data_IF_783291904425
#
_entry.id   IF_783291904425
#
_cell.length_a   1.000
_cell.length_b   1.000
_cell.length_c   1.000
_cell.angle_alpha   90.00
_cell.angle_beta   90.00
_cell.angle_gamma   90.00
#
_symmetry.space_group_name_H-M   'P 1'
#
loop_
_entity.id
_entity.type
_entity.pdbx_description
1 polymer ?
#
# COMPACT_ATOMS: atom_id res chain seq x y z
N UNK A 1 21.48 8.85 -21.09
CA UNK A 1 20.81 8.16 -19.65
C UNK A 1 20.89 8.95 -18.36
N UNK A 2 20.30 10.11 -18.01
CA UNK A 2 20.07 11.04 -17.16
C UNK A 2 19.77 10.50 -15.85
N UNK A 3 20.61 10.15 -14.64
CA UNK A 3 20.06 10.09 -13.12
C UNK A 3 19.87 11.69 -12.90
N UNK A 4 18.90 11.69 -12.30
CA UNK A 4 18.10 12.93 -11.90
C UNK A 4 18.69 12.75 -10.38
N UNK A 5 19.65 13.51 -10.06
CA UNK A 5 19.91 13.89 -8.69
C UNK A 5 19.00 14.84 -8.27
N UNK A 6 18.12 14.34 -7.38
CA UNK A 6 17.52 15.71 -6.82
C UNK A 6 18.41 16.42 -5.91
N UNK A 7 18.81 17.61 -6.38
CA UNK A 7 19.45 18.55 -5.83
C UNK A 7 18.36 19.04 -4.38
N UNK A 8 18.49 18.89 -3.29
CA UNK A 8 18.73 19.40 -2.09
C UNK A 8 19.00 21.04 -2.50
N UNK A 9 18.73 21.94 -2.41
CA UNK A 9 19.04 22.90 -2.55
C UNK A 9 19.13 23.52 -1.17
N UNK A 10 19.58 23.42 -0.21
CA UNK A 10 19.69 24.18 0.94
C UNK A 10 20.46 25.79 0.59
N UNK A 11 19.18 26.37 0.79
CA UNK A 11 18.96 28.18 0.24
C UNK A 11 19.81 28.33 1.35
N UNK A 12 20.75 28.78 2.03
CA UNK A 12 21.47 28.99 3.15
C UNK A 12 21.10 30.40 2.89
N UNK A 13 20.61 30.87 3.79
CA UNK A 13 20.06 32.43 3.90
C UNK A 13 20.46 33.23 5.03
N UNK A 14 22.00 33.94 4.60
CA UNK A 14 22.47 34.72 5.87
C UNK A 14 22.01 35.80 5.97
N UNK A 15 21.18 36.07 6.72
CA UNK A 15 21.07 37.58 7.56
C UNK A 15 21.22 37.80 8.85
N UNK A 16 22.04 38.58 8.86
CA UNK A 16 22.30 39.10 10.70
C UNK A 16 20.73 39.61 11.25
N UNK A 17 21.08 39.41 12.74
CA UNK A 17 20.63 39.62 13.38
C UNK A 17 18.98 39.11 13.65
N UNK A 18 18.45 38.39 14.50
CA UNK A 18 17.39 38.10 15.28
C UNK A 18 16.21 37.05 14.39
N UNK A 19 15.96 35.56 15.37
CA UNK A 19 14.61 34.63 14.65
C UNK A 19 15.61 33.50 13.93
N UNK A 20 15.92 32.23 14.82
CA UNK A 20 16.19 31.27 13.67
C UNK A 20 14.49 30.95 13.37
N UNK A 21 13.58 31.05 12.85
CA UNK A 21 12.57 30.35 12.14
C UNK A 21 13.16 28.73 11.84
N UNK A 22 12.90 28.34 13.03
CA UNK A 22 12.92 26.69 12.51
C UNK A 22 11.26 26.47 11.65
N UNK A 23 11.98 26.12 10.34
CA UNK A 23 10.07 25.83 9.53
C UNK A 23 10.32 23.88 9.89
N UNK A 24 9.49 23.85 11.15
CA UNK A 24 9.47 22.54 11.48
C UNK A 24 8.50 21.83 9.96
N UNK A 25 9.15 20.72 9.56
CA UNK A 25 8.60 20.25 8.25
C UNK A 25 7.19 19.72 8.48
N UNK A 26 6.26 20.34 8.27
CA UNK A 26 4.68 19.39 8.50
C UNK A 26 4.77 17.67 8.38
N UNK A 27 4.86 17.10 8.94
CA UNK A 27 4.69 15.71 8.85
C UNK A 27 3.54 14.94 8.72
N UNK A 28 3.31 15.14 7.53
CA UNK A 28 1.98 15.15 7.25
C UNK A 28 1.29 13.70 8.15
N UNK A 29 0.40 14.13 8.62
CA UNK A 29 0.05 13.03 9.35
C UNK A 29 -0.81 11.94 8.61
N UNK A 30 -0.39 10.10 8.90
CA UNK A 30 -1.25 9.06 8.61
C UNK A 30 -2.22 9.13 8.53
N UNK A 31 -3.26 9.57 7.36
CA UNK A 31 -4.18 9.13 7.35
C UNK A 31 -4.79 7.37 7.62
N UNK A 32 -5.60 7.31 9.25
CA UNK A 32 -6.29 5.57 8.95
C UNK A 32 -6.75 5.37 7.98
N UNK A 33 -6.96 4.16 7.71
CA UNK A 33 -7.85 3.96 7.02
C UNK A 33 -8.77 3.00 7.55
N UNK A 34 -10.03 3.84 7.75
CA UNK A 34 -11.17 3.73 8.21
C UNK A 34 -12.42 3.19 7.60
N UNK A 35 -13.28 2.07 7.61
CA UNK A 35 -14.52 1.81 7.01
C UNK A 35 -14.81 2.85 5.91
N UNK A 36 -15.19 3.90 6.24
CA UNK A 36 -15.81 4.80 5.76
C UNK A 36 -14.50 5.36 4.21
N UNK A 37 -13.40 5.47 4.91
CA UNK A 37 -12.41 6.17 3.96
C UNK A 37 -12.32 4.67 2.96
N UNK A 38 -12.06 3.68 3.23
CA UNK A 38 -12.05 2.26 2.42
C UNK A 38 -13.55 2.63 1.49
N UNK A 39 -14.64 2.51 1.92
CA UNK A 39 -16.05 2.35 0.86
C UNK A 39 -16.24 4.08 0.13
N UNK A 40 -15.28 4.92 0.02
CA UNK A 40 -15.62 5.68 -0.22
C UNK A 40 -14.31 5.70 -1.25
N UNK A 41 -13.12 5.73 -1.04
CA UNK A 41 -12.15 5.46 -1.78
C UNK A 41 -11.31 4.53 -2.79
N UNK A 42 -11.69 3.22 -1.87
CA UNK A 42 -10.60 1.74 -1.55
C UNK A 42 -11.85 0.48 -2.34
N UNK A 43 -12.78 0.53 -2.92
CA UNK A 43 -13.74 -0.17 -3.18
C UNK A 43 -13.33 -0.29 -4.83
N UNK A 44 -12.24 -0.37 -5.42
CA UNK A 44 -11.69 0.01 -6.68
C UNK A 44 -10.72 -1.08 -6.32
N UNK A 45 -10.13 -1.49 -7.92
CA UNK A 45 -8.40 -1.96 -7.61
C UNK A 45 -6.97 -1.42 -7.77
N UNK A 46 -6.48 -1.32 -6.87
CA UNK A 46 -5.02 -0.46 -7.20
C UNK A 46 -4.44 -0.82 -7.44
N UNK A 47 -3.04 -1.00 -8.23
CA UNK A 47 -1.30 -0.60 -8.27
C UNK A 47 -0.56 0.00 -7.01
N UNK A 48 -0.70 -0.35 -6.19
CA UNK A 48 0.28 0.40 -5.41
C UNK A 48 1.88 -0.37 -4.78
N UNK A 49 2.62 0.52 -4.53
CA UNK A 49 4.01 0.24 -4.53
C UNK A 49 3.84 0.05 -2.45
N UNK A 50 4.80 -0.73 -2.16
CA UNK A 50 4.63 -0.94 -0.87
C UNK A 50 5.67 -0.21 -0.06
N UNK A 51 5.24 0.75 1.25
CA UNK A 51 6.24 1.58 1.63
C UNK A 51 7.12 1.38 3.19
N UNK A 52 6.38 -0.13 3.83
CA UNK A 52 6.92 -0.64 4.78
C UNK A 52 6.80 -2.26 4.69
N UNK A 53 7.65 -2.93 5.31
CA UNK A 53 7.81 -4.28 5.49
C UNK A 53 6.50 -5.04 6.32
N UNK A 54 5.78 -5.92 6.25
CA UNK A 54 4.61 -5.92 6.30
C UNK A 54 4.34 -7.56 6.69
N UNK A 55 3.59 -8.04 7.48
CA UNK A 55 2.89 -9.77 6.92
C UNK A 55 1.88 -9.96 5.94
N UNK A 56 1.93 -10.70 5.36
CA UNK A 56 0.86 -11.37 4.50
C UNK A 56 0.63 -12.32 4.71
N UNK A 57 -0.92 -13.03 4.59
CA UNK A 57 -0.49 -14.53 4.69
C UNK A 57 -1.24 -14.81 3.25
N UNK A 58 -0.41 -16.01 3.38
CA UNK A 58 -0.47 -17.21 2.10
C UNK A 58 -1.84 -17.87 2.45
N UNK A 59 -3.00 -18.17 1.81
CA UNK A 59 -3.96 -18.93 2.32
C UNK A 59 -3.78 -19.78 1.55
N UNK A 60 -4.52 -21.05 1.48
CA UNK A 60 -4.04 -22.03 1.01
C UNK A 60 -5.90 -22.19 0.40
N UNK A 61 -5.87 -22.53 -0.80
CA UNK A 61 -7.50 -23.36 -1.34
C UNK A 61 -7.68 -24.80 -1.59
N UNK A 62 -9.14 -25.24 -0.76
CA UNK A 62 -9.06 -26.48 -1.63
C UNK A 62 -9.97 -26.08 -3.21
N UNK A 63 -10.59 -27.17 -3.65
CA UNK A 63 -11.09 -27.15 -5.10
C UNK A 63 -12.32 -26.11 -5.28
N UNK A 64 -13.11 -26.15 -4.03
CA UNK A 64 -13.86 -25.44 -3.79
C UNK A 64 -13.93 -23.83 -3.75
N UNK A 65 -12.66 -23.36 -3.81
CA UNK A 65 -12.04 -22.20 -3.22
C UNK A 65 -12.02 -21.67 -1.51
N UNK A 66 -12.15 -22.96 -1.02
CA UNK A 66 -12.40 -22.32 0.89
C UNK A 66 -11.03 -22.67 1.37
N UNK A 67 -10.67 -21.90 2.34
CA UNK A 67 -9.73 -21.58 3.23
C UNK A 67 -9.54 -22.81 3.88
N UNK A 68 -7.73 -23.61 3.59
CA UNK A 68 -8.27 -24.77 4.16
C UNK A 68 -6.58 -24.31 5.48
N UNK A 69 -5.87 -23.07 4.95
CA UNK A 69 -4.87 -23.25 5.68
C UNK A 69 -4.11 -21.91 5.50
N UNK A 70 -3.54 -21.35 6.27
CA UNK A 70 -2.58 -19.71 6.28
C UNK A 70 -1.02 -19.94 6.55
N UNK A 71 -0.12 -19.73 5.89
CA UNK A 71 1.12 -19.14 6.11
C UNK A 71 1.44 -17.93 6.01
N UNK A 72 2.34 -17.53 7.21
CA UNK A 72 2.82 -16.08 7.11
C UNK A 72 3.87 -15.98 6.26
N UNK A 73 3.86 -14.87 5.52
CA UNK A 73 5.11 -14.80 4.75
C UNK A 73 5.22 -12.73 4.81
N UNK A 74 6.04 -12.25 4.04
CA UNK A 74 6.37 -10.92 4.50
C UNK A 74 6.05 -10.36 2.84
N UNK A 75 5.13 -8.81 2.82
CA UNK A 75 5.41 -8.38 1.92
C UNK A 75 6.21 -7.20 1.89
N UNK A 76 7.48 -7.10 1.16
CA UNK A 76 8.56 -5.96 1.19
C UNK A 76 8.26 -4.43 0.70
N UNK A 77 9.28 -3.80 1.61
CA UNK A 77 9.16 -2.22 1.17
C UNK A 77 9.70 -2.45 -0.65
N UNK A 78 9.02 -1.57 -1.20
CA UNK A 78 9.22 -1.44 -2.54
C UNK A 78 8.73 -2.28 -3.38
N UNK A 79 8.14 -3.02 -3.39
CA UNK A 79 7.40 -4.32 -3.90
C UNK A 79 5.98 -3.78 -4.96
N UNK A 80 5.84 -3.74 -5.81
CA UNK A 80 4.46 -3.39 -6.52
C UNK A 80 3.35 -4.39 -6.65
N UNK A 81 2.29 -4.28 -6.24
CA UNK A 81 1.70 -4.80 -6.23
C UNK A 81 -0.02 -4.79 -6.53
N UNK A 82 -1.23 -5.34 -7.33
CA UNK A 82 -2.45 -5.09 -7.32
C UNK A 82 -3.09 -5.43 -6.05
N UNK A 83 -3.54 -4.88 -5.45
CA UNK A 83 -5.10 -4.79 -4.25
C UNK A 83 -6.33 -4.15 -4.42
N UNK A 84 -7.45 -5.16 -3.75
CA UNK A 84 -8.15 -4.74 -3.59
C UNK A 84 -9.16 -4.59 -2.14
N UNK A 85 -9.85 -4.08 -1.70
CA UNK A 85 -10.36 -4.19 -0.45
C UNK A 85 -11.60 -5.38 -0.63
N UNK A 86 -11.43 -6.33 0.63
CA UNK A 86 -12.63 -7.29 0.21
C UNK A 86 -13.33 -7.61 1.79
N UNK A 87 -12.70 -7.21 2.84
CA UNK A 87 -13.08 -7.09 4.02
C UNK A 87 -13.87 -8.60 4.93
N UNK A 88 -13.20 -9.32 4.59
CA UNK A 88 -14.03 -10.78 5.16
C UNK A 88 -13.24 -11.75 5.66
N UNK A 89 -13.68 -12.48 6.66
CA UNK A 89 -12.72 -12.64 8.03
C UNK A 89 -11.43 -12.04 9.13
N UNK A 90 -11.92 -10.66 8.93
CA UNK A 90 -10.62 -9.89 9.64
C UNK A 90 -8.86 -9.41 8.98
N UNK A 91 -9.52 -9.95 7.33
CA UNK A 91 -8.54 -9.79 6.53
C UNK A 91 -8.97 -8.49 5.59
N UNK A 92 -8.83 -7.77 5.58
CA UNK A 92 -9.02 -6.31 4.92
C UNK A 92 -8.59 -6.68 3.38
N UNK A 93 -7.42 -6.45 2.59
CA UNK A 93 -6.85 -6.73 1.44
C UNK A 93 -6.61 -7.70 0.81
N UNK A 94 -6.76 -7.70 -0.58
CA UNK A 94 -6.17 -9.09 -0.99
C UNK A 94 -5.33 -8.56 -1.99
N UNK A 95 -4.35 -9.58 -1.99
CA UNK A 95 -2.82 -8.79 -2.78
C UNK A 95 -2.82 -9.74 -3.85
N UNK A 96 -2.98 -9.33 -5.58
CA UNK A 96 -2.02 -10.41 -6.97
C UNK A 96 -1.23 -9.43 -7.65
N UNK A 97 -0.54 -10.24 -8.41
CA UNK A 97 0.59 -9.45 -9.53
C UNK A 97 1.96 -9.76 -8.52
N UNK A 98 2.77 -9.47 -9.68
CA UNK A 98 3.97 -10.30 -9.53
C UNK A 98 4.02 -10.95 -9.00
N UNK A 99 5.13 -11.53 -8.12
CA UNK A 99 5.00 -12.83 -7.66
C UNK A 99 4.07 -13.07 -7.25
N UNK A 100 2.69 -12.40 -6.92
CA UNK A 100 1.51 -13.50 -6.61
C UNK A 100 0.76 -13.19 -7.22
N UNK A 101 0.91 -14.08 -8.08
CA UNK A 101 0.20 -14.36 -9.29
C UNK A 101 -1.27 -15.04 -8.34
N UNK A 102 -2.56 -14.84 -9.47
CA UNK A 102 -4.08 -15.33 -9.01
C UNK A 102 -3.64 -16.85 -9.04
N UNK A 103 -3.83 -17.74 -8.38
CA UNK A 103 -3.37 -18.83 -8.43
C UNK A 103 -4.81 -19.92 -7.92
N UNK A 104 -5.68 -21.14 -8.54
CA UNK A 104 -6.74 -21.64 -7.92
C UNK A 104 -6.33 -22.40 -6.36
N UNK A 105 -5.25 -22.37 -5.91
CA UNK A 105 -4.74 -23.04 -5.18
C UNK A 105 -4.13 -22.12 -4.01
N UNK A 106 -4.03 -20.63 -4.19
CA UNK A 106 -3.57 -20.14 -3.16
C UNK A 106 -4.05 -18.15 -3.61
N UNK A 107 -4.50 -17.87 -2.52
CA UNK A 107 -4.76 -16.23 -2.16
C UNK A 107 -3.96 -15.38 -1.30
N UNK A 108 -3.62 -14.08 -1.71
CA UNK A 108 -2.61 -13.50 -0.62
C UNK A 108 -3.19 -12.54 -0.06
N UNK A 109 -3.55 -12.37 1.19
CA UNK A 109 -4.23 -11.24 1.85
C UNK A 109 -3.11 -10.41 2.76
N UNK A 110 -3.76 -9.43 2.60
CA UNK A 110 -2.63 -8.22 4.22
C UNK A 110 -3.30 -7.07 4.72
N UNK A 111 -3.65 -6.68 5.63
CA UNK A 111 -3.93 -6.12 6.41
C UNK A 111 -3.34 -4.54 6.47
N UNK A 112 -3.65 -3.47 5.49
CA UNK A 112 -3.00 -2.30 5.60
C UNK A 112 -4.30 -1.55 6.42
N UNK A 113 -3.53 -0.63 7.52
CA UNK A 113 -4.00 -0.02 8.49
C UNK A 113 -3.57 1.35 7.87
N UNK A 114 -3.12 2.19 7.12
CA UNK A 114 -3.30 3.50 7.05
C UNK A 114 -2.63 3.42 6.18
N UNK A 115 -2.32 5.11 5.37
CA UNK A 115 -1.66 5.18 4.21
C UNK A 115 -0.33 5.33 3.96
N UNK A 116 0.42 5.25 4.90
CA UNK A 116 2.07 5.28 5.21
C UNK A 116 2.32 4.24 4.92
N UNK A 117 1.64 3.28 4.30
CA UNK A 117 2.51 1.87 4.35
C UNK A 117 2.45 1.26 2.60
N UNK A 118 1.65 2.40 1.44
CA UNK A 118 1.96 1.92 0.39
C UNK A 118 1.43 3.34 0.09
N UNK A 119 1.66 3.49 -1.59
CA UNK A 119 1.60 4.46 -2.23
C UNK A 119 0.69 3.67 -3.45
N UNK A 120 -0.59 4.54 -4.00
CA UNK A 120 -1.18 4.50 -4.92
C UNK A 120 -0.22 5.06 -6.37
N UNK A 121 -0.54 3.95 -6.93
CA UNK A 121 0.43 4.45 -7.94
C UNK A 121 -0.31 4.61 -9.00
N UNK A 122 -1.82 3.72 -10.04
CA UNK A 122 -3.04 3.40 -10.24
C UNK A 122 -4.16 3.35 -9.73
N UNK A 123 -5.22 3.55 -10.00
CA UNK A 123 -6.85 3.22 -9.63
C UNK A 123 -7.36 2.93 -11.19
N UNK A 124 -7.28 1.38 -10.64
CA UNK A 124 -8.86 0.96 -12.17
C UNK A 124 -10.03 1.40 -12.42
N UNK A 125 -10.47 2.07 -13.06
CA UNK A 125 -11.92 2.25 -13.12
C UNK A 125 -12.56 0.86 -12.62
N UNK A 126 -13.71 1.08 -12.05
CA UNK A 126 -14.88 0.38 -11.70
C UNK A 126 -15.31 -0.44 -12.94
N UNK A 127 -15.60 0.41 -14.27
CA UNK A 127 -15.88 -1.08 -15.48
C UNK A 127 -14.53 -1.58 -15.80
N UNK A 128 -13.66 -1.59 -15.65
CA UNK A 128 -12.05 -2.80 -15.73
C UNK A 128 -11.76 -3.19 -14.76
N UNK A 129 -12.38 -3.15 -13.46
CA UNK A 129 -12.33 -3.72 -11.98
C UNK A 129 -13.80 -4.49 -12.03
N UNK A 130 -13.90 -5.55 -12.22
CA UNK A 130 -13.64 -6.26 -11.20
C UNK A 130 -12.89 -7.80 -11.80
N UNK A 131 -13.03 -8.63 -10.71
CA UNK A 131 -12.62 -10.32 -11.38
C UNK A 131 -14.04 -10.54 -11.91
#
# INVERSE_FOLDING_TARGET
>A
MFKKIIQTSLVSLALVGGITITVQPQTAHAKKLTTSLIHRHYMAEYRIKVKKNMPMYKQRLDNEGRIRGYKKVTLHKGEIVRTWYRQVGGVSWQVTGGKYSKSKHYQYSVNFTNTRQFKILHTYPASKGWF
#
